data_IF_323288341521
#
_entry.id   IF_323288341521
#
_cell.length_a   1.000
_cell.length_b   1.000
_cell.length_c   1.000
_cell.angle_alpha   90.00
_cell.angle_beta   90.00
_cell.angle_gamma   90.00
#
_symmetry.space_group_name_H-M   'P 1'
#
loop_
_entity.id
_entity.type
_entity.pdbx_description
1 polymer ?
#
# COMPACT_ATOMS: atom_id res chain seq x y z
N UNK A 1 -2.93 -23.88 34.11
CA UNK A 1 -2.70 -24.04 32.54
C UNK A 1 -2.59 -22.95 31.39
N UNK A 2 -1.17 -21.78 31.14
CA UNK A 2 -1.34 -20.78 30.30
C UNK A 2 -0.42 -21.98 29.09
N UNK A 3 -1.78 -21.63 27.78
CA UNK A 3 -1.31 -22.19 26.94
C UNK A 3 -1.04 -20.98 25.83
N UNK A 4 0.67 -20.14 26.02
CA UNK A 4 1.17 -19.48 25.54
C UNK A 4 1.05 -19.75 23.57
N UNK A 5 0.07 -19.62 22.58
CA UNK A 5 0.42 -20.09 21.32
C UNK A 5 0.92 -18.85 20.49
N UNK A 6 1.96 -19.10 20.34
CA UNK A 6 2.89 -18.33 19.15
C UNK A 6 1.99 -18.09 17.88
N UNK A 7 0.94 -17.55 17.27
CA UNK A 7 1.04 -17.51 16.02
C UNK A 7 1.30 -16.29 15.32
N UNK A 8 2.23 -16.99 14.26
CA UNK A 8 3.06 -15.85 13.26
C UNK A 8 1.72 -15.53 12.25
N UNK A 9 0.90 -14.87 12.38
CA UNK A 9 -0.08 -14.26 12.09
C UNK A 9 0.50 -13.30 10.89
N UNK A 10 1.78 -12.87 10.73
CA UNK A 10 2.32 -11.51 10.43
C UNK A 10 3.38 -11.48 9.63
N UNK A 11 3.36 -10.88 8.50
CA UNK A 11 4.48 -10.86 7.41
C UNK A 11 5.56 -9.61 8.22
N UNK A 12 6.74 -9.87 8.59
CA UNK A 12 7.76 -8.98 9.12
C UNK A 12 8.44 -8.01 8.68
N UNK A 13 8.17 -6.68 8.26
CA UNK A 13 9.43 -5.86 7.61
C UNK A 13 10.81 -5.73 8.28
N UNK A 14 11.57 -6.08 8.07
CA UNK A 14 13.17 -5.84 8.68
C UNK A 14 13.89 -4.49 8.46
N UNK A 15 13.78 -4.44 6.90
CA UNK A 15 14.15 -3.04 6.09
C UNK A 15 13.85 -3.08 5.20
N UNK A 16 13.07 -1.66 5.44
CA UNK A 16 12.68 -0.93 3.96
C UNK A 16 13.26 0.19 3.80
N UNK A 17 14.03 0.50 3.01
CA UNK A 17 14.73 1.65 2.37
C UNK A 17 14.69 1.81 0.51
N UNK A 18 14.35 3.31 0.82
CA UNK A 18 14.01 3.65 -0.69
C UNK A 18 15.55 4.71 -0.96
N UNK A 19 16.61 4.52 -1.80
CA UNK A 19 17.32 5.50 -2.10
C UNK A 19 16.95 6.91 -2.12
N UNK A 20 17.59 7.81 -2.45
CA UNK A 20 16.98 9.62 -2.40
C UNK A 20 16.88 9.77 -3.63
N UNK A 21 17.32 9.62 -4.86
CA UNK A 21 17.28 9.89 -5.62
C UNK A 21 15.78 9.31 -6.39
N UNK A 22 15.48 7.59 -5.69
CA UNK A 22 14.32 6.99 -6.16
C UNK A 22 12.87 7.55 -5.10
N UNK A 23 13.36 8.31 -4.62
CA UNK A 23 12.10 8.64 -3.36
C UNK A 23 10.67 9.95 -4.13
N UNK A 24 9.50 9.24 -3.39
CA UNK A 24 8.37 10.15 -3.78
C UNK A 24 7.85 9.50 -5.42
N UNK A 25 8.29 8.45 -5.39
CA UNK A 25 8.02 7.52 -6.65
C UNK A 25 7.05 6.19 -6.35
N UNK A 26 6.33 6.20 -5.04
CA UNK A 26 5.51 5.42 -5.01
C UNK A 26 6.62 4.34 -4.70
N UNK A 27 7.63 3.63 -4.67
CA UNK A 27 8.40 2.80 -4.48
C UNK A 27 7.96 1.96 -3.06
N UNK A 28 8.14 2.71 -2.63
CA UNK A 28 8.17 2.23 -0.92
C UNK A 28 6.16 2.00 -0.64
N UNK A 29 6.11 2.17 -1.35
CA UNK A 29 4.07 2.06 -1.06
C UNK A 29 3.89 0.55 -2.12
N UNK A 30 4.84 0.28 -3.03
CA UNK A 30 4.71 -0.61 -3.99
C UNK A 30 4.98 -2.24 -2.99
N UNK A 31 6.34 -1.65 -2.58
CA UNK A 31 6.86 -2.75 -2.09
C UNK A 31 6.25 -3.14 -0.81
N UNK A 32 5.41 -2.37 0.06
CA UNK A 32 4.62 -2.83 1.04
C UNK A 32 3.44 -3.78 0.22
N UNK A 33 2.98 -3.26 -0.80
CA UNK A 33 1.90 -3.75 -1.07
C UNK A 33 2.10 -5.52 -1.93
N UNK A 34 3.17 -5.21 -2.23
CA UNK A 34 4.09 -6.61 -2.70
C UNK A 34 4.28 -7.58 -1.46
N UNK A 35 4.60 -6.80 -0.33
CA UNK A 35 4.52 -7.82 0.56
C UNK A 35 3.47 -8.22 1.62
N UNK A 36 2.34 -7.25 1.04
CA UNK A 36 0.87 -7.78 1.88
C UNK A 36 0.34 -8.66 0.59
N UNK A 37 0.86 -8.77 -0.57
CA UNK A 37 0.34 -9.94 -1.83
C UNK A 37 1.21 -11.28 -1.56
N UNK A 38 2.19 -11.38 -0.99
CA UNK A 38 3.17 -12.47 -0.42
C UNK A 38 2.85 -12.75 0.78
N UNK A 39 1.92 -12.04 1.93
CA UNK A 39 1.37 -12.55 3.05
C UNK A 39 -0.05 -13.13 2.91
N UNK A 40 -1.13 -12.91 1.62
CA UNK A 40 -2.29 -13.31 1.77
C UNK A 40 -1.88 -14.63 1.02
N UNK A 41 -1.10 -14.91 0.17
CA UNK A 41 -0.71 -16.17 -0.07
C UNK A 41 -0.32 -17.09 0.59
N UNK A 42 0.37 -16.79 2.03
CA UNK A 42 0.58 -17.67 3.07
C UNK A 42 -0.73 -17.77 3.86
N UNK A 43 -1.84 -16.96 4.17
CA UNK A 43 -2.57 -17.12 4.75
C UNK A 43 -2.30 -16.01 5.93
N UNK A 44 -1.63 -15.51 5.89
CA UNK A 44 -0.85 -14.31 6.61
C UNK A 44 -2.55 -13.15 7.18
N UNK A 45 -2.71 -12.72 8.28
CA UNK A 45 -3.26 -11.46 8.67
C UNK A 45 -2.94 -10.44 8.53
N UNK A 46 -2.08 -9.96 9.11
CA UNK A 46 -0.89 -8.61 8.85
C UNK A 46 0.24 -8.39 8.21
N UNK A 47 0.69 -7.15 7.64
CA UNK A 47 2.42 -7.05 7.60
C UNK A 47 2.59 -6.38 9.07
N UNK A 48 3.49 -6.57 9.83
CA UNK A 48 4.31 -5.59 10.78
C UNK A 48 5.43 -4.63 10.56
N UNK A 49 5.83 -3.94 10.92
CA UNK A 49 7.27 -3.66 10.98
C UNK A 49 7.38 -2.79 12.25
N UNK A 50 8.77 -2.43 12.75
CA UNK A 50 9.23 -1.82 13.47
C UNK A 50 9.86 -0.32 12.98
N UNK A 51 8.99 1.00 13.47
CA UNK A 51 10.10 2.19 12.88
C UNK A 51 10.31 3.43 13.85
N UNK A 52 11.50 3.48 14.27
CA UNK A 52 11.94 4.27 15.29
C UNK A 52 10.93 5.99 14.96
N UNK A 53 10.22 6.42 16.03
CA UNK A 53 9.52 7.14 16.33
C UNK A 53 9.87 8.96 16.01
N UNK A 54 11.29 9.14 15.40
CA UNK A 54 11.70 10.41 14.70
C UNK A 54 11.55 9.89 12.91
N UNK A 55 11.43 8.75 12.59
CA UNK A 55 11.38 8.95 11.27
C UNK A 55 10.13 8.67 10.55
N UNK A 56 9.48 10.13 10.70
CA UNK A 56 8.36 10.62 10.48
C UNK A 56 7.91 10.37 8.68
N UNK A 57 8.54 10.01 7.92
CA UNK A 57 8.66 9.64 6.83
C UNK A 57 8.01 8.55 6.33
N UNK A 58 8.30 7.38 7.51
CA UNK A 58 8.39 6.04 7.57
C UNK A 58 6.86 5.58 8.19
N UNK A 59 6.63 6.54 9.34
CA UNK A 59 5.43 6.30 9.78
C UNK A 59 4.27 6.65 9.14
N UNK A 60 4.52 7.99 8.62
CA UNK A 60 3.66 8.41 7.54
C UNK A 60 2.92 7.24 6.29
N UNK A 61 4.02 6.91 6.03
CA UNK A 61 3.60 5.77 4.73
C UNK A 61 3.21 4.48 5.57
N UNK A 62 3.72 4.28 6.87
CA UNK A 62 2.79 3.07 7.15
C UNK A 62 1.40 3.64 7.74
N UNK A 63 0.64 4.98 8.35
CA UNK A 63 -0.48 5.10 8.79
C UNK A 63 -1.18 5.49 7.15
N UNK A 64 -0.56 5.96 6.27
CA UNK A 64 -1.56 6.41 4.89
C UNK A 64 -1.92 4.54 4.31
N UNK A 65 -0.94 3.91 5.48
CA UNK A 65 -1.38 2.48 4.27
C UNK A 65 -2.77 2.02 5.38
N UNK A 66 -3.33 2.55 6.62
CA UNK A 66 -4.02 1.98 7.71
C UNK A 66 -3.36 1.15 9.13
N UNK A 67 -1.98 1.34 8.75
CA UNK A 67 -1.25 0.84 9.90
C UNK A 67 -1.70 1.35 11.62
N UNK A 68 -1.79 1.06 12.08
CA UNK A 68 -2.04 0.90 13.78
C UNK A 68 -0.99 0.74 14.51
N UNK A 69 -0.64 1.08 15.89
CA UNK A 69 0.62 1.86 16.92
C UNK A 69 0.05 -0.05 17.45
N UNK A 70 1.05 -0.80 17.65
CA UNK A 70 0.63 -1.59 18.14
C UNK A 70 1.30 -1.70 19.38
N UNK A 71 2.43 -1.34 19.93
CA UNK A 71 3.58 -1.05 21.25
C UNK A 71 4.30 0.13 20.69
N UNK A 72 4.65 0.56 21.89
CA UNK A 72 6.04 1.52 21.84
C UNK A 72 6.79 1.16 22.66
N UNK A 73 7.97 1.09 22.01
CA UNK A 73 9.61 0.40 23.60
C UNK A 73 10.43 1.42 23.50
N UNK A 74 10.49 2.23 24.14
CA UNK A 74 11.42 3.41 24.11
C UNK A 74 11.34 4.00 22.90
N UNK A 75 12.62 3.90 21.47
CA UNK A 75 12.32 5.25 20.32
C UNK A 75 11.55 3.74 19.17
N UNK A 76 11.19 3.17 19.32
CA UNK A 76 10.71 1.98 18.81
C UNK A 76 9.26 1.85 18.82
N UNK A 77 8.51 2.09 17.41
CA UNK A 77 6.88 1.99 17.04
C UNK A 77 6.75 0.60 16.46
N UNK A 78 6.12 -0.32 17.11
CA UNK A 78 5.44 -1.23 16.22
C UNK A 78 4.33 -0.82 15.56
N UNK A 79 4.05 -1.16 14.30
CA UNK A 79 3.17 -0.57 13.40
C UNK A 79 2.87 -1.99 12.64
N UNK A 80 1.50 -2.16 12.44
CA UNK A 80 0.27 -3.15 12.50
C UNK A 80 -0.52 -2.83 10.86
N UNK A 81 -0.40 -3.25 9.90
CA UNK A 81 -1.46 -3.17 8.95
C UNK A 81 -2.43 -4.47 8.94
N UNK A 82 -3.25 -4.60 8.82
CA UNK A 82 -4.21 -5.64 8.39
C UNK A 82 -4.39 -5.84 6.72
N UNK A 83 -3.86 -7.13 6.24
CA UNK A 83 -4.05 -7.27 4.83
C UNK A 83 -4.99 -6.52 4.16
N UNK A 84 -6.35 -6.84 4.39
CA UNK A 84 -7.76 -6.49 4.13
C UNK A 84 -7.81 -4.91 3.81
N UNK A 85 -6.78 -4.42 4.27
CA UNK A 85 -6.86 -2.55 5.00
C UNK A 85 -5.99 -2.46 3.78
N UNK A 86 -4.86 -3.44 3.15
CA UNK A 86 -4.00 -2.88 2.57
C UNK A 86 -4.27 -2.50 1.11
N UNK A 87 -5.15 -3.29 0.71
CA UNK A 87 -5.63 -3.28 -0.77
C UNK A 87 -6.86 -4.86 -0.51
N UNK A 88 -8.11 -4.49 -0.50
CA UNK A 88 -9.36 -5.16 -0.89
C UNK A 88 -8.89 -5.91 -2.26
N UNK A 89 -9.06 -7.04 -2.58
CA UNK A 89 -8.62 -8.18 -3.30
C UNK A 89 -9.58 -7.26 -4.52
N UNK A 90 -8.72 -7.02 -5.60
CA UNK A 90 -9.68 -6.43 -6.51
C UNK A 90 -9.18 -5.10 -7.53
N UNK A 91 -8.71 -4.35 -6.20
CA UNK A 91 -8.35 -2.77 -6.82
C UNK A 91 -7.04 -2.61 -7.11
N UNK A 92 -6.45 -2.82 -8.42
CA UNK A 92 -5.61 -1.87 -9.21
C UNK A 92 -6.23 -0.53 -9.93
N UNK A 93 -6.08 0.32 -9.04
CA UNK A 93 -5.98 1.81 -9.26
C UNK A 93 -4.59 2.13 -9.36
N UNK A 94 -4.40 2.93 -10.03
CA UNK A 94 -3.22 3.67 -10.25
C UNK A 94 -3.48 5.32 -9.42
N UNK A 95 -3.12 5.67 -8.71
CA UNK A 95 -3.15 6.87 -8.01
C UNK A 95 -2.91 8.02 -9.01
N UNK A 96 -2.91 7.78 -9.56
CA UNK A 96 -2.91 9.25 -11.09
C UNK A 96 -3.09 8.58 -11.99
N UNK A 97 -3.64 9.65 -13.06
CA UNK A 97 -4.77 9.77 -14.11
C UNK A 97 -3.58 9.67 -15.33
N UNK A 98 -2.46 10.43 -14.96
CA UNK A 98 -0.98 10.06 -15.57
C UNK A 98 -0.30 8.65 -15.97
N UNK A 99 0.00 8.16 -14.85
CA UNK A 99 0.29 6.72 -14.96
C UNK A 99 -0.08 5.98 -15.99
N UNK A 100 -1.36 5.92 -16.17
CA UNK A 100 -2.67 4.96 -16.51
C UNK A 100 -2.08 5.29 -18.34
N UNK A 101 -2.21 6.59 -18.62
CA UNK A 101 -2.36 6.44 -20.23
C UNK A 101 -1.07 6.12 -20.93
N UNK A 102 0.61 6.30 -20.25
CA UNK A 102 1.65 5.17 -20.45
C UNK A 102 1.50 3.98 -21.00
N UNK A 103 0.71 3.32 -20.12
CA UNK A 103 0.78 1.83 -20.39
C UNK A 103 -0.40 1.40 -21.09
N UNK A 104 -1.48 1.87 -21.22
CA UNK A 104 -2.63 1.50 -22.13
C UNK A 104 -2.48 1.66 -23.63
N UNK A 105 -1.84 3.32 -23.84
CA UNK A 105 -1.36 3.53 -25.05
C UNK A 105 -0.06 2.01 -25.89
N UNK A 106 0.07 0.93 -24.83
CA UNK A 106 0.88 0.12 -25.60
C UNK A 106 -0.25 -1.16 -26.19
N UNK A 107 -1.40 -1.42 -25.84
CA UNK A 107 -2.21 -2.34 -26.02
C UNK A 107 -3.31 -1.99 -26.46
N UNK A 108 -3.97 -0.50 -26.78
CA UNK A 108 -5.52 0.03 -26.89
C UNK A 108 -5.26 0.64 -28.26
N UNK A 109 -6.31 0.87 -28.89
CA UNK A 109 -6.45 1.40 -30.07
C UNK A 109 -6.79 2.75 -29.42
N UNK A 110 -6.29 4.04 -30.41
CA UNK A 110 -6.86 5.10 -30.08
C UNK A 110 -8.31 5.43 -29.53
N UNK A 111 -9.09 4.67 -30.51
CA UNK A 111 -10.78 4.57 -29.83
C UNK A 111 -11.24 4.40 -28.35
N UNK A 112 -10.31 3.12 -27.88
CA UNK A 112 -10.40 2.72 -26.65
C UNK A 112 -9.92 3.40 -25.67
N UNK A 113 -8.81 4.18 -25.91
CA UNK A 113 -8.28 5.58 -25.21
C UNK A 113 -8.86 6.42 -24.72
N UNK A 114 -9.87 6.92 -26.05
CA UNK A 114 -10.96 7.88 -25.78
C UNK A 114 -12.66 7.54 -24.92
N UNK A 115 -12.49 6.34 -24.86
CA UNK A 115 -13.94 5.58 -24.52
C UNK A 115 -13.42 5.48 -22.75
N UNK A 116 -12.28 5.55 -22.25
CA UNK A 116 -12.13 4.69 -21.22
C UNK A 116 -11.75 6.52 -20.29
N UNK A 117 -11.13 7.26 -21.16
CA UNK A 117 -11.63 8.92 -21.07
C UNK A 117 -12.65 9.23 -20.45
N UNK A 118 -14.14 9.08 -21.14
CA UNK A 118 -15.21 9.55 -21.29
C UNK A 118 -15.76 8.57 -19.84
N UNK A 119 -15.45 7.51 -19.85
CA UNK A 119 -16.05 6.52 -18.82
C UNK A 119 -14.84 7.55 -16.97
N UNK A 120 -14.21 7.98 -17.14
CA UNK A 120 -13.17 8.03 -15.86
C UNK A 120 -13.81 9.66 -15.89
N UNK A 121 -13.99 10.81 -16.71
CA UNK A 121 -14.55 11.97 -16.50
C UNK A 121 -16.52 11.74 -15.93
N UNK A 122 -16.95 10.79 -16.21
CA UNK A 122 -18.16 10.58 -15.78
C UNK A 122 -18.51 10.06 -14.15
N UNK A 123 -17.09 9.27 -13.67
CA UNK A 123 -16.89 9.10 -12.38
C UNK A 123 -16.31 10.22 -11.42
N UNK A 124 -15.79 11.18 -12.02
CA UNK A 124 -15.69 12.76 -11.36
C UNK A 124 -15.79 13.59 -11.45
N UNK A 125 -17.09 13.82 -13.01
CA UNK A 125 -17.69 15.16 -12.95
C UNK A 125 -19.29 15.14 -12.50
N UNK A 126 -19.79 14.32 -11.27
CA UNK A 126 -20.42 13.93 -10.36
C UNK A 126 -21.04 14.94 -9.56
N UNK A 127 -20.71 15.95 -9.08
CA UNK A 127 -20.92 17.08 -8.33
C UNK A 127 -20.34 18.59 -8.93
N UNK A 128 -21.63 18.92 -9.03
CA UNK A 128 -21.74 20.15 -9.77
C UNK A 128 -22.67 20.79 -10.22
N UNK A 129 -23.84 20.80 -10.42
CA UNK A 129 -24.84 21.82 -10.74
C UNK A 129 -25.64 22.55 -10.07
#
# INVERSE_FOLDING_TARGET
>A
VSAITYYHDSVYIFNLCVEKEFRRRGIGTTLLEESGRVGRKKNLLYVSGTVEDHNKKALSLYFGLGARVQYKAGKNIRVRVKLDDVMPDGFLLPRSPFSFMSSLSLFLSPLQVALSLSGLLAIWGGEGL
#
